data_IF_430298770822
#
_entry.id   IF_430298770822
#
_cell.length_a   1.000
_cell.length_b   1.000
_cell.length_c   1.000
_cell.angle_alpha   90.00
_cell.angle_beta   90.00
_cell.angle_gamma   90.00
#
_symmetry.space_group_name_H-M   'P 1'
#
loop_
_entity.id
_entity.type
_entity.pdbx_description
1 polymer ?
#
# COMPACT_ATOMS: atom_id res chain seq x y z
N UNK A 1 -30.24 2.21 0.15
CA UNK A 1 -29.91 2.10 1.88
C UNK A 1 -28.92 1.40 1.48
N UNK A 2 -27.52 1.85 2.11
CA UNK A 2 -26.22 1.25 2.39
C UNK A 2 -26.03 0.06 2.84
N UNK A 3 -26.20 -1.08 2.40
CA UNK A 3 -25.53 -2.15 3.30
C UNK A 3 -24.53 -1.93 4.20
N UNK A 4 -24.65 -1.90 5.47
CA UNK A 4 -23.44 -1.87 6.44
C UNK A 4 -23.12 -3.70 7.27
N UNK A 5 -22.48 -3.65 7.32
CA UNK A 5 -21.65 -5.18 8.08
C UNK A 5 -20.75 -4.34 9.22
N UNK A 6 -20.70 -5.34 10.22
CA UNK A 6 -19.65 -5.40 11.42
C UNK A 6 -18.47 -6.08 11.04
N UNK A 7 -17.65 -5.16 11.12
CA UNK A 7 -16.33 -6.08 10.43
C UNK A 7 -14.99 -5.53 11.43
N UNK A 8 -14.04 -6.80 10.81
CA UNK A 8 -12.41 -6.05 11.49
C UNK A 8 -11.91 -6.38 10.91
N UNK A 9 -10.73 -5.63 10.51
CA UNK A 9 -9.35 -5.79 9.67
C UNK A 9 -8.46 -6.55 10.43
N UNK A 10 -8.06 -7.27 9.58
CA UNK A 10 -7.12 -8.61 9.63
C UNK A 10 -5.65 -8.08 8.64
N UNK A 11 -4.44 -8.05 9.43
CA UNK A 11 -3.33 -8.89 8.84
C UNK A 11 -3.05 -10.14 8.50
N UNK A 12 -3.00 -10.63 7.69
CA UNK A 12 -2.47 -12.14 7.10
C UNK A 12 -0.97 -11.96 6.53
N UNK A 13 -0.38 -11.46 5.71
CA UNK A 13 0.96 -11.44 5.86
C UNK A 13 1.55 -9.79 6.18
N UNK A 14 2.62 -9.84 7.36
CA UNK A 14 3.31 -8.62 7.82
C UNK A 14 3.44 -7.75 6.92
N UNK A 15 2.98 -6.52 7.63
CA UNK A 15 2.46 -5.35 6.15
C UNK A 15 2.25 -5.44 4.73
N UNK A 16 1.47 -6.46 5.11
CA UNK A 16 0.62 -6.66 3.52
C UNK A 16 -0.66 -5.40 3.78
N UNK A 17 -1.65 -5.98 2.51
CA UNK A 17 -3.24 -5.13 2.96
C UNK A 17 -4.11 -5.63 3.99
N UNK A 18 -4.38 -4.98 4.46
CA UNK A 18 -5.58 -5.34 5.70
C UNK A 18 -6.69 -5.67 5.20
N UNK A 19 -7.15 -7.00 5.10
CA UNK A 19 -8.38 -7.24 4.77
C UNK A 19 -9.37 -7.19 5.75
N UNK A 20 -10.59 -6.51 5.44
CA UNK A 20 -11.98 -6.93 6.10
C UNK A 20 -12.92 -8.16 6.50
N UNK A 21 -13.10 -9.30 7.10
CA UNK A 21 -14.03 -10.30 7.47
C UNK A 21 -14.65 -9.41 8.74
N UNK A 22 -16.15 -10.15 7.80
CA UNK A 22 -17.52 -9.94 9.05
C UNK A 22 -17.40 -10.83 10.07
N UNK A 23 -17.63 -10.22 10.89
CA UNK A 23 -18.17 -10.90 12.32
C UNK A 23 -19.61 -11.09 12.48
N UNK A 24 -20.30 -12.23 12.27
CA UNK A 24 -21.88 -12.69 11.87
C UNK A 24 -22.66 -12.89 13.57
N UNK A 25 -21.36 -13.41 14.54
CA UNK A 25 -21.87 -13.33 16.21
C UNK A 25 -22.12 -12.67 16.94
N UNK A 26 -21.71 -11.18 16.88
CA UNK A 26 -21.24 -10.02 17.62
C UNK A 26 -20.02 -10.74 18.20
N UNK A 27 -19.15 -11.36 18.66
CA UNK A 27 -18.02 -11.61 18.98
C UNK A 27 -16.58 -10.25 18.69
N UNK A 28 -16.35 -10.07 19.99
CA UNK A 28 -15.01 -8.59 20.62
C UNK A 28 -13.81 -9.53 19.80
N UNK A 29 -13.43 -8.32 19.43
CA UNK A 29 -11.70 -8.31 18.72
C UNK A 29 -11.00 -7.18 19.02
N UNK A 30 -9.85 -7.67 20.00
CA UNK A 30 -9.22 -6.43 20.37
C UNK A 30 -7.75 -6.37 19.68
N UNK A 31 -7.28 -5.50 18.87
CA UNK A 31 -5.74 -5.21 18.55
C UNK A 31 -5.14 -6.09 19.05
N UNK A 32 -4.41 -6.80 17.87
CA UNK A 32 -3.34 -7.56 18.28
C UNK A 32 -4.32 -9.01 18.55
N UNK A 33 -5.37 -9.78 18.46
CA UNK A 33 -6.14 -11.00 18.46
C UNK A 33 -5.67 -11.63 17.25
N UNK A 34 -5.45 -12.95 17.56
CA UNK A 34 -4.96 -13.46 16.05
C UNK A 34 -6.20 -14.43 15.88
N UNK A 35 -6.74 -14.52 15.17
CA UNK A 35 -7.91 -15.18 14.62
C UNK A 35 -7.50 -15.82 13.49
N UNK A 36 -8.44 -16.90 12.99
CA UNK A 36 -8.27 -17.46 11.96
C UNK A 36 -9.49 -17.09 10.89
N UNK A 37 -8.74 -17.24 9.48
CA UNK A 37 -9.51 -16.74 8.50
C UNK A 37 -9.43 -18.17 7.30
N UNK A 38 -10.29 -17.05 6.38
CA UNK A 38 -10.18 -17.73 5.04
C UNK A 38 -9.48 -16.72 4.22
N UNK A 39 -8.07 -17.03 3.74
CA UNK A 39 -7.49 -16.34 3.09
C UNK A 39 -7.24 -16.79 1.60
N UNK A 40 -6.79 -16.61 0.78
CA UNK A 40 -6.45 -16.18 -0.75
C UNK A 40 -6.31 -18.01 -1.19
N UNK A 41 -5.09 -18.83 -0.21
CA UNK A 41 -4.66 -20.20 -0.26
C UNK A 41 -5.15 -20.86 0.61
N UNK A 42 -5.95 -21.03 1.31
CA UNK A 42 -6.91 -21.63 2.32
C UNK A 42 -6.79 -20.76 3.97
N UNK A 43 -7.07 -22.15 4.79
CA UNK A 43 -6.66 -21.62 5.95
C UNK A 43 -6.08 -21.01 6.91
N UNK A 44 -6.10 -19.88 7.37
CA UNK A 44 -4.56 -18.63 7.45
C UNK A 44 -4.59 -18.28 8.76
N UNK A 45 -3.89 -17.97 9.82
CA UNK A 45 -3.80 -16.99 10.69
C UNK A 45 -3.72 -15.72 10.28
N UNK A 46 -4.63 -14.92 10.46
CA UNK A 46 -4.54 -13.13 10.85
C UNK A 46 -4.43 -12.46 12.03
N UNK A 47 -3.68 -11.54 11.93
CA UNK A 47 -4.15 -10.29 13.40
C UNK A 47 -4.82 -9.41 13.03
N UNK A 48 -5.36 -9.26 13.98
CA UNK A 48 -6.52 -8.32 14.06
C UNK A 48 -5.72 -6.75 14.14
N UNK A 49 -5.85 -5.75 13.20
CA UNK A 49 -5.33 -4.55 13.76
C UNK A 49 -6.56 -3.42 13.63
N UNK A 50 -7.82 -3.86 13.44
CA UNK A 50 -8.41 -2.73 13.24
C UNK A 50 -9.52 -3.42 14.02
N UNK A 51 -9.94 -3.51 15.25
CA UNK A 51 -10.88 -4.08 16.13
C UNK A 51 -12.55 -4.12 15.69
N UNK A 52 -13.19 -4.85 15.80
CA UNK A 52 -14.86 -4.39 14.91
C UNK A 52 -15.50 -2.86 15.19
N UNK A 53 -15.67 -2.70 13.68
CA UNK A 53 -16.36 -1.66 13.20
C UNK A 53 -17.76 -1.78 12.37
N UNK A 54 -18.31 -0.90 12.05
CA UNK A 54 -19.49 -0.83 11.08
C UNK A 54 -18.52 -0.23 9.76
N UNK A 55 -18.75 -1.02 8.20
CA UNK A 55 -18.15 -1.12 7.26
C UNK A 55 -19.52 -0.69 6.53
N UNK A 56 -19.42 0.20 5.38
CA UNK A 56 -19.99 0.22 4.04
C UNK A 56 -19.73 -0.95 3.09
N UNK A 57 -20.27 -1.87 2.71
CA UNK A 57 -19.87 -3.26 2.01
C UNK A 57 -19.83 -2.58 0.66
N UNK A 58 -19.89 -1.87 -0.18
CA UNK A 58 -20.19 -1.37 -1.03
C UNK A 58 -18.74 -0.57 -1.40
N UNK A 59 -18.14 -0.07 -0.38
CA UNK A 59 -16.85 0.71 0.18
C UNK A 59 -15.86 -0.38 -0.12
N UNK A 60 -16.12 -1.22 0.68
CA UNK A 60 -15.08 -2.82 0.78
C UNK A 60 -14.81 -3.01 -0.62
N UNK A 61 -15.95 -3.33 -1.41
CA UNK A 61 -15.53 -3.40 -2.58
C UNK A 61 -15.21 -5.45 -3.18
N UNK A 62 -15.61 -6.21 -2.11
CA UNK A 62 -15.73 -7.37 -2.13
C UNK A 62 -16.35 -8.14 -0.57
N UNK A 63 -16.87 -9.39 -1.72
CA UNK A 63 -17.76 -9.69 -0.54
C UNK A 63 -17.04 -10.32 0.87
N UNK A 64 -17.35 -10.14 2.08
CA UNK A 64 -16.70 -10.17 3.15
C UNK A 64 -16.78 -11.84 4.21
N UNK A 65 -15.80 -12.21 3.78
CA UNK A 65 -15.66 -13.78 4.59
C UNK A 65 -15.98 -13.05 5.93
N UNK A 66 -16.84 -14.14 6.57
CA UNK A 66 -16.68 -14.40 8.08
C UNK A 66 -14.86 -14.66 9.18
N UNK A 67 -14.94 -13.91 10.32
CA UNK A 67 -13.78 -14.70 10.85
C UNK A 67 -14.85 -16.32 11.42
N UNK A 68 -13.59 -17.19 11.57
CA UNK A 68 -13.64 -17.80 11.99
C UNK A 68 -14.01 -18.40 13.48
N UNK A 69 -12.82 -18.00 14.00
CA UNK A 69 -12.93 -18.14 15.32
C UNK A 69 -11.52 -17.05 15.97
N UNK A 70 -11.36 -16.88 17.29
CA UNK A 70 -10.05 -16.49 17.49
C UNK A 70 -9.16 -18.18 17.88
N UNK A 71 -8.01 -17.61 17.65
CA UNK A 71 -6.60 -19.29 17.98
C UNK A 71 -7.52 -19.83 19.74
N UNK A 72 -7.33 -20.56 19.60
CA UNK A 72 -7.51 -21.23 20.93
C UNK A 72 -5.53 -21.63 21.08
N UNK A 73 -5.38 -22.35 22.45
CA UNK A 73 -4.49 -22.44 22.73
C UNK A 73 -3.56 -23.34 22.01
N UNK A 74 -4.16 -24.87 21.42
CA UNK A 74 -3.75 -25.15 20.83
C UNK A 74 -3.30 -25.07 19.19
N UNK A 75 -4.22 -24.17 18.78
CA UNK A 75 -3.63 -23.51 17.46
C UNK A 75 -2.70 -22.53 17.37
N UNK A 76 -2.50 -21.89 18.87
CA UNK A 76 -1.50 -21.06 19.27
C UNK A 76 0.02 -22.28 19.07
N UNK A 77 -0.12 -23.14 19.44
CA UNK A 77 1.21 -23.78 19.09
C UNK A 77 1.42 -24.42 18.52
N UNK A 78 0.31 -24.49 17.14
CA UNK A 78 0.62 -24.66 15.73
C UNK A 78 0.64 -24.02 14.98
N UNK A 79 0.69 -22.79 15.51
CA UNK A 79 0.88 -22.00 14.88
C UNK A 79 2.38 -21.45 15.12
N UNK A 80 2.36 -21.23 16.33
CA UNK A 80 4.13 -20.82 16.43
C UNK A 80 4.96 -22.03 15.68
N UNK A 81 5.00 -23.41 15.69
CA UNK A 81 5.77 -24.53 14.94
C UNK A 81 5.38 -24.38 13.29
N UNK A 82 4.44 -23.55 12.94
CA UNK A 82 4.52 -23.42 11.49
C UNK A 82 4.72 -22.14 11.39
N UNK A 83 5.15 -21.40 12.14
CA UNK A 83 6.25 -20.33 11.75
C UNK A 83 7.81 -20.15 12.04
N UNK A 84 7.80 -21.37 12.89
CA UNK A 84 9.59 -21.59 13.00
C UNK A 84 9.84 -22.89 11.71
N UNK A 85 8.71 -23.81 11.39
CA UNK A 85 9.02 -24.63 10.12
C UNK A 85 9.32 -23.71 8.70
N UNK A 86 8.55 -22.42 9.23
CA UNK A 86 8.70 -21.63 7.48
C UNK A 86 9.63 -21.04 7.54
N UNK A 87 10.19 -20.82 8.63
CA UNK A 87 11.43 -20.54 8.77
C UNK A 87 13.15 -21.41 8.23
N UNK A 88 12.54 -22.41 8.52
CA UNK A 88 13.68 -23.71 8.39
C UNK A 88 13.42 -23.75 6.60
N UNK A 89 12.45 -23.88 6.66
CA UNK A 89 11.85 -23.87 4.80
C UNK A 89 12.63 -22.30 4.00
N UNK A 90 12.33 -21.04 4.53
CA UNK A 90 12.83 -20.02 3.66
C UNK A 90 14.38 -20.64 3.66
N UNK A 91 15.55 -20.89 4.34
CA UNK A 91 16.58 -21.04 4.73
C UNK A 91 17.01 -21.97 3.30
N UNK A 92 16.47 -23.14 3.55
CA UNK A 92 16.71 -24.30 2.20
C UNK A 92 16.01 -23.86 1.25
N UNK A 93 14.86 -23.21 0.76
CA UNK A 93 14.69 -22.46 -0.64
C UNK A 93 15.47 -21.60 -0.99
N UNK A 94 16.04 -20.83 0.00
CA UNK A 94 16.87 -19.55 -0.46
C UNK A 94 18.19 -20.25 -0.76
N UNK A 95 19.08 -21.56 -0.14
CA UNK A 95 19.57 -22.52 -0.76
C UNK A 95 19.84 -22.74 -1.87
N UNK A 96 18.75 -23.70 -2.45
CA UNK A 96 18.08 -24.17 -3.59
C UNK A 96 17.98 -22.94 -4.53
N UNK A 97 17.45 -21.74 -4.68
CA UNK A 97 17.31 -20.72 -5.69
C UNK A 97 18.96 -20.57 -5.67
N UNK A 98 19.75 -20.63 -5.16
CA UNK A 98 21.41 -20.55 -5.58
C UNK A 98 21.96 -21.63 -6.25
N UNK A 99 21.25 -22.79 -5.76
CA UNK A 99 22.43 -23.79 -6.80
C UNK A 99 21.53 -24.05 -7.72
N UNK A 100 20.20 -23.44 -7.97
CA UNK A 100 19.55 -23.70 -9.75
C UNK A 100 19.96 -22.48 -9.91
N UNK A 101 20.80 -21.57 -9.72
CA UNK A 101 21.45 -19.98 -10.39
C UNK A 101 19.71 -19.26 -10.92
N UNK A 102 18.87 -19.11 -10.22
CA UNK A 102 17.66 -18.35 -10.56
C UNK A 102 18.14 -17.00 -10.12
N UNK A 103 17.52 -15.94 -11.08
CA UNK A 103 17.47 -14.60 -10.72
C UNK A 103 16.36 -14.25 -9.98
N UNK A 104 16.44 -14.59 -8.69
CA UNK A 104 14.95 -14.32 -7.84
C UNK A 104 15.78 -13.85 -6.31
N UNK A 105 14.53 -12.90 -5.64
CA UNK A 105 15.05 -12.57 -4.49
C UNK A 105 13.82 -13.45 -3.70
N UNK A 106 14.23 -14.31 -2.42
CA UNK A 106 13.71 -14.90 -1.85
C UNK A 106 12.81 -13.97 -0.71
N UNK A 107 11.57 -13.24 0.05
CA UNK A 107 11.47 -12.23 0.52
C UNK A 107 10.66 -12.99 2.06
N UNK A 108 9.85 -13.94 1.95
CA UNK A 108 9.03 -14.74 2.81
C UNK A 108 8.68 -15.89 2.36
N UNK A 109 8.43 -16.76 3.89
CA UNK A 109 7.83 -17.97 3.85
C UNK A 109 7.01 -18.45 4.54
N UNK A 110 5.65 -18.79 4.16
CA UNK A 110 4.94 -19.15 5.30
C UNK A 110 4.15 -20.65 4.72
N UNK A 111 3.72 -21.24 5.83
CA UNK A 111 2.36 -22.34 5.65
C UNK A 111 1.01 -21.77 5.99
N UNK A 112 -0.02 -22.61 5.19
CA UNK A 112 -1.70 -22.08 5.44
C UNK A 112 -1.51 -23.13 6.80
N UNK A 113 -2.08 -22.37 7.42
CA UNK A 113 -2.41 -22.99 9.14
C UNK A 113 -2.64 -24.46 9.21
N UNK A 114 -3.49 -24.96 8.13
CA UNK A 114 -3.36 -26.57 8.23
C UNK A 114 -2.47 -27.50 7.26
N UNK A 115 -1.59 -26.42 7.11
CA UNK A 115 -0.29 -26.98 6.41
C UNK A 115 0.02 -27.84 4.98
N UNK A 116 -1.41 -27.25 4.39
CA UNK A 116 -2.00 -27.73 3.06
C UNK A 116 -0.94 -27.35 1.82
N UNK A 117 -0.51 -26.47 2.00
CA UNK A 117 0.24 -25.31 1.07
C UNK A 117 1.21 -25.12 2.08
N UNK A 118 2.79 -24.90 1.59
CA UNK A 118 4.07 -23.91 1.79
C UNK A 118 4.36 -22.76 0.77
N UNK A 119 4.24 -21.63 1.02
CA UNK A 119 4.14 -20.49 0.06
C UNK A 119 5.25 -19.95 0.28
N UNK A 120 5.81 -19.83 -1.21
CA UNK A 120 6.97 -18.56 -0.69
C UNK A 120 6.90 -17.70 -1.77
N UNK A 121 7.39 -16.22 -0.99
CA UNK A 121 7.16 -15.14 -1.52
C UNK A 121 8.66 -14.27 -2.27
N UNK A 122 8.62 -14.00 -3.72
CA UNK A 122 9.74 -13.63 -4.01
C UNK A 122 9.73 -12.67 -5.04
N UNK A 123 10.72 -11.51 -4.86
CA UNK A 123 10.85 -10.50 -5.99
C UNK A 123 11.50 -10.94 -7.33
N UNK A 124 11.29 -10.92 -8.56
CA UNK A 124 12.34 -11.34 -10.01
C UNK A 124 12.22 -9.42 -10.36
N UNK A 125 12.90 -9.08 -11.88
CA UNK A 125 12.67 -8.13 -12.52
C UNK A 125 11.43 -8.79 -14.21
N UNK A 126 12.09 -10.19 -13.92
CA UNK A 126 11.54 -10.60 -14.88
C UNK A 126 10.87 -12.22 -14.88
N UNK A 127 10.26 -12.93 -15.58
CA UNK A 127 9.98 -13.91 -15.63
C UNK A 127 11.15 -14.70 -15.20
N UNK A 128 11.05 -15.80 -14.55
CA UNK A 128 11.45 -16.95 -13.66
C UNK A 128 11.09 -18.47 -13.88
N UNK A 129 12.05 -19.01 -14.81
CA UNK A 129 11.21 -20.61 -15.14
C UNK A 129 11.88 -20.81 -14.21
N UNK A 130 10.99 -21.98 -12.45
CA UNK A 130 11.49 -22.25 -11.04
C UNK A 130 10.84 -23.68 -11.25
N UNK A 131 10.93 -24.42 -12.46
CA UNK A 131 9.94 -26.11 -12.17
C UNK A 131 10.74 -26.86 -11.95
N UNK A 132 12.20 -26.42 -11.73
CA UNK A 132 12.67 -27.53 -11.11
C UNK A 132 13.46 -27.70 -9.76
N UNK A 133 13.48 -26.12 -9.07
CA UNK A 133 13.20 -25.90 -7.87
C UNK A 133 12.13 -26.30 -7.55
N UNK A 134 10.64 -26.19 -7.52
CA UNK A 134 9.58 -26.35 -7.46
C UNK A 134 9.45 -28.08 -7.27
N UNK A 135 10.39 -28.58 -7.94
CA UNK A 135 10.20 -30.22 -7.99
C UNK A 135 10.79 -30.77 -6.76
N UNK A 136 12.26 -30.04 -6.41
CA UNK A 136 12.98 -30.24 -5.37
C UNK A 136 12.52 -29.88 -4.14
N UNK A 137 11.52 -28.57 -4.13
CA UNK A 137 11.10 -28.27 -2.92
C UNK A 137 10.09 -29.11 -2.30
N UNK A 138 8.92 -30.08 -3.61
CA UNK A 138 8.02 -30.44 -3.31
C UNK A 138 8.73 -32.12 -2.83
N UNK A 139 9.53 -32.13 -3.27
CA UNK A 139 9.83 -33.66 -2.41
C UNK A 139 10.86 -33.31 -0.93
N UNK A 140 11.57 -32.50 -0.58
CA UNK A 140 11.54 -32.01 0.44
C UNK A 140 10.64 -32.10 1.95
N UNK A 141 9.59 -31.18 1.18
CA UNK A 141 9.04 -30.64 2.63
C UNK A 141 7.83 -31.43 2.21
N UNK A 142 7.43 -32.35 1.39
CA UNK A 142 6.47 -33.43 1.09
C UNK A 142 4.35 -32.34 1.24
N UNK A 143 5.28 -31.01 0.73
CA UNK A 143 3.74 -30.32 1.05
C UNK A 143 3.52 -29.54 -0.68
N UNK A 144 2.28 -29.65 -1.16
CA UNK A 144 2.28 -28.53 -1.89
C UNK A 144 2.88 -26.62 -1.69
N UNK A 145 3.65 -27.21 -2.81
CA UNK A 145 4.82 -25.47 -2.93
C UNK A 145 4.16 -24.69 -3.51
N UNK A 146 3.80 -23.41 -3.59
CA UNK A 146 3.19 -22.43 -4.45
C UNK A 146 4.52 -21.14 -4.16
N UNK A 147 4.85 -20.60 -5.24
CA UNK A 147 5.36 -19.99 -5.53
C UNK A 147 5.13 -18.74 -5.57
N UNK A 148 4.88 -16.93 -5.22
CA UNK A 148 4.33 -16.10 -5.38
C UNK A 148 5.20 -15.31 -5.95
N UNK A 149 5.33 -14.14 -7.13
CA UNK A 149 6.02 -13.32 -7.16
C UNK A 149 5.22 -11.91 -6.49
N UNK A 150 6.17 -11.08 -6.26
CA UNK A 150 5.85 -9.66 -5.59
C UNK A 150 6.76 -8.41 -6.38
N UNK A 151 5.15 -7.80 -6.20
CA UNK A 151 6.32 -6.10 -7.21
C UNK A 151 7.33 -5.37 -6.33
N UNK A 152 7.76 -4.87 -6.81
CA UNK A 152 9.12 -4.45 -6.29
C UNK A 152 8.89 -3.22 -5.19
N UNK A 153 7.21 -2.81 -5.17
CA UNK A 153 7.16 -1.87 -4.08
C UNK A 153 6.79 -2.69 -2.79
N UNK A 154 6.08 -3.72 -3.21
CA UNK A 154 5.84 -5.03 -2.03
C UNK A 154 6.89 -5.79 -1.39
N UNK A 155 8.02 -5.45 -2.00
CA UNK A 155 9.16 -6.08 -1.65
C UNK A 155 9.75 -5.01 -0.62
N UNK A 156 9.67 -3.74 -0.57
CA UNK A 156 9.64 -2.92 0.70
C UNK A 156 8.61 -2.75 1.54
N UNK A 157 7.75 -3.29 1.22
CA UNK A 157 6.73 -3.66 2.22
C UNK A 157 7.68 -4.72 3.79
N UNK A 158 8.21 -5.53 3.03
CA UNK A 158 9.12 -6.87 3.51
C UNK A 158 10.30 -6.50 4.72
N UNK A 159 10.96 -5.60 3.76
CA UNK A 159 12.26 -4.99 4.59
C UNK A 159 11.82 -3.42 5.15
N UNK A 160 10.60 -2.58 4.60
CA UNK A 160 10.74 -1.30 5.65
C UNK A 160 11.91 -0.38 4.40
N UNK A 161 11.99 0.71 4.94
CA UNK A 161 13.14 1.79 4.34
C UNK A 161 12.77 3.04 4.76
N UNK A 162 13.62 3.77 4.32
CA UNK A 162 13.53 5.22 4.52
C UNK A 162 12.50 6.52 3.36
N UNK A 163 11.95 7.20 3.08
CA UNK A 163 11.20 7.75 2.45
C UNK A 163 12.41 8.90 1.79
N UNK A 164 12.09 9.51 0.62
CA UNK A 164 13.09 10.91 0.31
C UNK A 164 12.39 11.94 1.71
N UNK A 165 11.71 12.20 2.17
CA UNK A 165 11.81 12.84 3.33
C UNK A 165 12.24 12.24 4.87
N UNK A 166 13.03 11.48 4.84
CA UNK A 166 13.84 10.78 5.59
C UNK A 166 13.04 9.70 6.33
N UNK A 167 11.84 9.73 6.70
CA UNK A 167 10.33 8.73 7.49
C UNK A 167 10.53 7.91 7.22
N UNK A 168 10.36 6.60 7.39
CA UNK A 168 9.42 4.95 6.88
C UNK A 168 8.49 5.29 5.69
N UNK A 169 9.23 4.44 5.15
CA UNK A 169 8.25 4.28 3.63
C UNK A 169 6.58 4.47 3.97
N UNK A 170 5.93 4.71 3.42
CA UNK A 170 4.44 4.98 4.20
C UNK A 170 3.80 3.53 3.85
N UNK A 171 3.95 3.14 2.31
CA UNK A 171 3.73 1.64 2.13
C UNK A 171 4.09 0.53 2.96
N UNK A 172 4.90 0.84 3.97
CA UNK A 172 5.26 -0.06 4.85
C UNK A 172 5.13 0.01 6.37
N UNK A 173 4.58 1.32 6.41
CA UNK A 173 3.80 1.67 7.21
C UNK A 173 1.86 1.93 7.11
N UNK A 174 1.18 3.07 6.81
CA UNK A 174 -0.17 3.40 6.82
C UNK A 174 -0.77 3.07 5.43
N UNK A 175 0.36 3.34 4.29
CA UNK A 175 -0.11 3.21 2.85
C UNK A 175 0.02 1.83 2.38
N UNK A 176 -0.99 0.88 2.86
CA UNK A 176 -0.78 -0.23 2.56
C UNK A 176 -1.27 -0.77 1.53
N UNK A 177 -2.35 -0.66 0.90
CA UNK A 177 -2.94 -0.55 -0.19
C UNK A 177 -3.79 1.04 -1.04
N UNK A 178 -3.47 1.04 -2.08
CA UNK A 178 -3.39 2.69 -2.95
C UNK A 178 -3.48 2.20 -4.22
N UNK A 179 -4.36 3.02 -5.35
CA UNK A 179 -3.62 2.77 -6.80
C UNK A 179 -2.82 3.18 -7.53
N UNK A 180 -2.90 2.74 -8.65
CA UNK A 180 -1.57 2.92 -9.84
C UNK A 180 -1.03 4.79 -9.72
N UNK A 181 -0.14 4.74 -9.57
CA UNK A 181 0.94 6.05 -9.42
C UNK A 181 1.28 7.09 -10.66
N UNK A 182 0.47 7.64 -11.32
CA UNK A 182 0.58 8.41 -12.66
C UNK A 182 1.23 9.73 -12.39
N UNK A 183 1.56 9.81 -14.05
CA UNK A 183 2.25 11.62 -13.88
C UNK A 183 1.42 12.47 -13.05
N UNK A 184 0.32 12.20 -13.77
CA UNK A 184 -0.91 13.05 -13.44
C UNK A 184 -0.60 13.75 -11.93
N UNK A 185 -0.71 12.86 -11.31
CA UNK A 185 -0.36 13.40 -9.33
C UNK A 185 0.22 14.40 -9.23
N UNK A 186 2.09 13.90 -9.89
CA UNK A 186 3.02 14.99 -9.53
C UNK A 186 2.38 16.14 -10.91
N UNK A 187 2.43 16.42 -11.65
CA UNK A 187 1.43 17.65 -12.41
C UNK A 187 0.94 18.06 -11.45
N UNK A 188 0.12 17.97 -11.02
CA UNK A 188 -1.58 18.26 -10.13
C UNK A 188 -0.73 18.72 -8.77
N UNK A 189 0.16 18.34 -8.29
CA UNK A 189 1.11 18.74 -7.22
C UNK A 189 2.29 19.72 -7.38
N UNK A 190 2.20 20.01 -8.46
CA UNK A 190 2.86 20.79 -9.29
C UNK A 190 4.58 20.51 -9.01
N UNK A 191 4.77 19.75 -9.16
CA UNK A 191 6.13 18.89 -8.59
C UNK A 191 6.94 18.93 -9.90
N UNK A 192 8.20 19.40 -9.92
CA UNK A 192 9.11 19.34 -10.72
C UNK A 192 8.91 17.66 -11.31
N UNK A 193 8.69 18.03 -12.91
CA UNK A 193 8.84 16.21 -13.30
C UNK A 193 10.68 15.58 -13.16
N UNK A 194 11.14 15.40 -11.81
CA UNK A 194 12.47 15.06 -12.13
C UNK A 194 12.37 13.72 -11.51
N UNK A 195 12.74 12.76 -12.26
CA UNK A 195 12.50 11.19 -11.68
C UNK A 195 13.45 10.96 -10.32
N UNK A 196 14.47 11.67 -9.49
CA UNK A 196 15.07 11.63 -8.57
C UNK A 196 14.10 12.69 -7.60
N UNK A 197 13.41 13.30 -7.71
CA UNK A 197 12.56 14.14 -7.00
C UNK A 197 11.45 13.35 -6.70
N UNK A 198 10.90 12.51 -7.87
CA UNK A 198 9.16 11.99 -7.83
C UNK A 198 9.06 10.35 -7.68
N UNK A 199 10.72 9.86 -7.82
CA UNK A 199 10.79 8.15 -7.19
C UNK A 199 10.90 7.83 -5.97
N UNK A 200 10.11 6.88 -5.56
CA UNK A 200 10.37 6.23 -4.25
C UNK A 200 11.49 5.58 -4.20
N UNK A 201 12.66 4.86 -3.18
CA UNK A 201 13.20 3.66 -3.01
C UNK A 201 13.06 2.65 -3.93
N UNK A 202 11.94 2.17 -3.73
CA UNK A 202 11.42 1.20 -4.44
C UNK A 202 11.44 1.15 -6.75
N UNK A 203 12.23 2.72 -6.79
CA UNK A 203 12.10 2.84 -8.48
C UNK A 203 11.04 3.17 -8.58
N UNK A 204 9.98 3.27 -8.29
CA UNK A 204 8.87 3.90 -8.83
C UNK A 204 8.36 5.23 -8.00
N UNK A 205 7.10 5.56 -9.25
CA UNK A 205 6.80 7.26 -8.59
C UNK A 205 6.33 7.32 -7.15
N UNK A 206 6.66 7.92 -6.43
CA UNK A 206 5.97 8.31 -5.06
C UNK A 206 5.15 8.00 -4.43
N UNK A 207 4.27 6.95 -3.61
CA UNK A 207 3.41 6.62 -2.98
C UNK A 207 2.64 8.30 -2.48
N UNK A 208 2.78 9.08 -1.88
CA UNK A 208 2.61 10.02 -1.49
C UNK A 208 1.56 10.56 -2.06
N UNK A 209 1.99 11.03 -3.41
CA UNK A 209 1.55 11.38 -4.82
C UNK A 209 0.25 11.12 -4.70
N UNK A 210 -0.41 9.99 -4.81
CA UNK A 210 -2.01 9.44 -5.04
C UNK A 210 -2.00 9.93 -3.69
N UNK A 211 -1.88 9.46 -2.30
CA UNK A 211 -2.39 9.61 -0.99
C UNK A 211 -2.56 11.15 -0.83
N UNK A 212 -2.05 12.17 -1.28
CA UNK A 212 -2.20 13.66 -1.43
C UNK A 212 -3.46 14.18 -2.39
N UNK A 213 -3.36 12.96 -3.48
CA UNK A 213 -4.17 13.86 -5.27
C UNK A 213 -5.48 14.21 -4.78
N UNK A 214 -6.30 13.67 -3.72
CA UNK A 214 -7.76 14.48 -3.97
C UNK A 214 -7.91 15.39 -2.70
N UNK A 215 -6.54 15.99 -2.06
CA UNK A 215 -6.62 16.96 -1.13
C UNK A 215 -5.93 18.10 -2.52
N UNK A 216 -5.08 18.04 -2.83
CA UNK A 216 -4.75 18.75 -4.37
C UNK A 216 -5.77 18.98 -5.21
N UNK A 217 -6.71 18.42 -5.72
CA UNK A 217 -7.72 18.23 -6.45
C UNK A 217 -8.75 19.31 -6.08
N UNK A 218 -8.91 18.97 -4.47
CA UNK A 218 -10.20 19.55 -3.96
C UNK A 218 -9.33 21.34 -3.61
N UNK A 219 -8.15 21.48 -3.46
CA UNK A 219 -7.83 22.48 -3.07
C UNK A 219 -7.70 23.65 -3.87
N UNK A 220 -7.08 23.08 -5.48
CA UNK A 220 -6.93 23.80 -6.55
C UNK A 220 -8.43 24.19 -7.29
N UNK A 221 -9.15 23.65 -6.78
CA UNK A 221 -10.64 23.67 -7.52
C UNK A 221 -10.73 25.50 -7.52
N UNK A 222 -11.18 25.58 -8.75
CA UNK A 222 -11.58 27.29 -8.96
C UNK A 222 -10.25 28.40 -9.38
N UNK A 223 -8.87 27.40 -8.61
CA UNK A 223 -7.87 28.40 -8.53
C UNK A 223 -6.82 28.33 -10.03
N UNK A 224 -6.52 29.49 -10.47
CA UNK A 224 -5.43 29.70 -11.74
C UNK A 224 -4.31 28.98 -11.28
N UNK A 225 -3.85 28.27 -13.07
CA UNK A 225 -2.88 27.23 -13.01
C UNK A 225 -1.71 28.18 -12.87
N UNK A 226 -0.55 28.02 -12.65
CA UNK A 226 0.91 28.10 -12.26
C UNK A 226 1.18 29.23 -13.69
N UNK A 227 1.87 29.82 -14.03
CA UNK A 227 1.82 30.76 -15.54
C UNK A 227 1.02 30.93 -16.38
N UNK A 228 -0.46 30.71 -16.19
CA UNK A 228 -1.44 31.26 -16.64
C UNK A 228 -1.69 33.10 -16.35
N UNK A 229 -2.58 34.05 -17.11
CA UNK A 229 -2.46 35.16 -17.07
C UNK A 229 -3.93 35.50 -16.35
N UNK A 230 -4.29 36.44 -15.72
CA UNK A 230 -5.30 36.84 -14.97
C UNK A 230 -5.37 38.53 -14.94
N UNK A 231 -6.58 39.30 -14.88
CA UNK A 231 -6.07 40.78 -14.73
C UNK A 231 -6.78 40.48 -13.30
N UNK A 232 -6.24 41.62 -13.12
CA UNK A 232 -6.35 42.31 -11.64
C UNK A 232 -6.25 43.76 -11.01
N UNK A 233 -7.62 44.32 -10.92
CA UNK A 233 -7.75 46.25 -11.08
C UNK A 233 -7.45 46.30 -12.09
N UNK A 234 -7.83 45.33 -13.28
CA UNK A 234 -7.91 46.33 -14.68
C UNK A 234 -6.53 45.85 -15.30
N UNK A 235 -5.13 45.34 -14.79
CA UNK A 235 -4.07 45.36 -15.32
C UNK A 235 -3.89 43.73 -15.52
N UNK A 236 -3.17 42.83 -16.78
CA UNK A 236 -2.87 42.14 -16.24
C UNK A 236 -1.83 41.22 -15.72
N UNK A 237 -1.89 40.48 -14.92
CA UNK A 237 -0.31 39.63 -14.13
C UNK A 237 -0.25 38.31 -14.60
N UNK A 238 0.58 37.86 -14.75
CA UNK A 238 0.91 36.26 -14.76
C UNK A 238 0.85 35.34 -13.07
N UNK A 239 0.90 34.48 -13.05
CA UNK A 239 0.75 33.76 -12.14
C UNK A 239 1.92 33.11 -11.98
N UNK A 240 2.50 33.60 -11.24
CA UNK A 240 4.21 32.74 -10.90
C UNK A 240 4.31 31.75 -10.06
N UNK A 241 3.44 31.80 -9.03
CA UNK A 241 3.37 30.58 -7.71
C UNK A 241 1.50 30.42 -7.46
N UNK A 242 1.63 29.48 -7.18
CA UNK A 242 0.27 29.11 -6.56
C UNK A 242 0.87 27.95 -5.02
N UNK A 243 0.02 28.53 -3.80
CA UNK A 243 1.13 27.79 -2.82
C UNK A 243 -0.22 27.42 -1.92
N UNK A 244 -0.68 25.68 -2.24
CA UNK A 244 -1.61 25.10 -1.71
C UNK A 244 -2.24 25.40 -0.16
N UNK A 245 -0.88 24.88 0.29
CA UNK A 245 -0.92 25.29 1.93
C UNK A 245 -1.28 26.40 2.61
N UNK A 246 -0.40 28.05 2.32
CA UNK A 246 -1.05 29.13 2.32
C UNK A 246 -2.18 29.51 2.04
N UNK A 247 -2.70 28.95 1.05
CA UNK A 247 -3.72 29.34 -0.38
C UNK A 247 -3.60 30.50 -0.52
N UNK A 248 -2.41 31.00 -0.80
CA UNK A 248 -2.57 32.42 -1.76
C UNK A 248 -1.53 31.99 -3.25
N UNK A 249 -2.01 33.11 -4.54
CA UNK A 249 -1.68 32.87 -5.41
C UNK A 249 -0.78 34.13 -5.58
N UNK A 250 0.39 34.20 -5.95
CA UNK A 250 1.20 35.05 -5.96
C UNK A 250 1.66 35.35 -7.78
N UNK A 251 1.30 36.95 -7.81
CA UNK A 251 0.73 37.41 -9.26
C UNK A 251 2.19 38.30 -9.69
N UNK A 252 2.38 38.05 -10.71
CA UNK A 252 3.82 39.32 -11.03
C UNK A 252 3.52 40.02 -12.35
N UNK A 253 3.64 41.14 -12.48
CA UNK A 253 2.95 42.50 -13.52
C UNK A 253 4.81 42.98 -14.56
N UNK A 254 4.82 42.32 -15.43
CA UNK A 254 6.46 42.80 -16.10
C UNK A 254 6.38 44.28 -16.33
N UNK A 255 5.44 44.72 -16.81
CA UNK A 255 4.45 46.30 -16.85
C UNK A 255 5.34 47.62 -15.56
N UNK A 256 4.83 46.95 -14.70
CA UNK A 256 5.04 47.15 -13.01
C UNK A 256 6.29 47.06 -12.56
N UNK A 257 6.93 45.79 -12.49
CA UNK A 257 7.66 45.01 -11.78
C UNK A 257 7.40 44.88 -10.39
N UNK A 258 6.17 44.81 -10.30
CA UNK A 258 5.15 44.51 -8.94
C UNK A 258 4.88 43.07 -8.90
N UNK A 259 5.04 42.50 -7.60
CA UNK A 259 4.70 40.93 -6.89
C UNK A 259 2.75 41.60 -6.05
N UNK A 260 2.31 40.75 -6.22
CA UNK A 260 0.89 40.67 -5.29
C UNK A 260 0.16 39.40 -5.19
N UNK A 261 0.45 39.34 -3.62
CA UNK A 261 -0.56 37.76 -3.29
C UNK A 261 -2.36 38.51 -2.79
N UNK A 262 -2.56 37.58 -3.84
CA UNK A 262 -3.54 37.15 -3.21
C UNK A 262 -4.47 35.76 -2.81
N UNK A 263 -5.21 36.16 -1.53
CA UNK A 263 -5.19 34.96 -1.09
C UNK A 263 -6.56 33.95 -1.79
N UNK A 264 -6.48 32.68 -1.76
CA UNK A 264 -7.94 31.67 -3.05
C UNK A 264 -9.05 32.23 -2.66
N UNK A 265 -9.66 32.88 -1.99
CA UNK A 265 -11.07 33.18 -1.61
C UNK A 265 -10.98 34.26 -2.53
N UNK A 266 -10.24 34.86 -2.98
CA UNK A 266 -10.32 36.37 -3.86
C UNK A 266 -10.97 35.56 -5.36
N UNK A 267 -10.09 34.02 -5.23
CA UNK A 267 -10.68 33.35 -6.75
C UNK A 267 -11.89 32.50 -6.56
N UNK A 268 -11.73 32.28 -5.27
CA UNK A 268 -13.48 31.17 -5.12
C UNK A 268 -14.46 32.04 -5.23
N UNK A 269 -14.32 33.97 -4.58
CA UNK A 269 -15.41 34.59 -4.53
C UNK A 269 -15.47 34.73 -5.71
N UNK A 270 -16.43 34.56 -7.11
CA UNK A 270 -16.34 35.23 -8.45
C UNK A 270 -16.79 36.58 -8.11
N UNK A 271 -16.06 37.83 -8.28
CA UNK A 271 -16.72 38.64 -8.78
C UNK A 271 -15.92 39.14 -9.59
#
# INVERSE_FOLDING_TARGET
MELKARAVGVEIIPKGKIIYYSVPNGDEYERGDLVLVLGDFGLEVGKVLIPPREVVIDEVGYELKAVIRKLTDEDLEQYRKNVEDAWNAFQICRQKIKEHGLPMKLLYAKYTFDRTRLIFFFSAEGRVDFRELVRDLAKIFKTRIELRQVGVRDEMKFFGGLGLCGLPTCCSTFLRDFSSVTLKHAKKQQMMINPAKISGPCRRLLCCLTYEYDFYEKELEGIPDEGSTITYEGKRYKVVNVNVFLRTVTLFSEQEGEMIKLPFDYFRKGE
#
